data_IF_765809716787
#
_entry.id   IF_765809716787
#
_cell.length_a   1.000
_cell.length_b   1.000
_cell.length_c   1.000
_cell.angle_alpha   90.00
_cell.angle_beta   90.00
_cell.angle_gamma   90.00
#
_symmetry.space_group_name_H-M   'P 1'
#
loop_
_entity.id
_entity.type
_entity.pdbx_description
1 polymer ?
#
# COMPACT_ATOMS: atom_id res chain seq x y z
N UNK A 1 -51.62 -22.75 -12.27
CA UNK A 1 -50.10 -22.29 -12.77
C UNK A 1 -49.63 -21.51 -11.58
N UNK A 2 -48.53 -21.45 -11.00
CA UNK A 2 -47.48 -20.75 -9.91
C UNK A 2 -46.35 -20.82 -10.73
N UNK A 3 -45.67 -19.52 -10.80
CA UNK A 3 -44.14 -19.97 -11.60
C UNK A 3 -43.34 -19.64 -10.21
N UNK A 4 -42.78 -20.42 -10.50
CA UNK A 4 -41.62 -20.87 -9.42
C UNK A 4 -40.65 -19.53 -9.78
N UNK A 5 -40.32 -18.49 -8.78
CA UNK A 5 -39.04 -17.64 -9.43
C UNK A 5 -37.92 -18.84 -8.79
N UNK A 6 -37.26 -19.27 -9.63
CA UNK A 6 -35.87 -19.80 -9.73
C UNK A 6 -34.39 -19.08 -8.98
N UNK A 7 -34.81 -18.32 -7.09
CA UNK A 7 -33.58 -17.72 -6.63
C UNK A 7 -31.94 -18.16 -6.95
N UNK A 8 -31.57 -17.59 -6.90
CA UNK A 8 -29.74 -17.46 -7.45
C UNK A 8 -29.32 -18.73 -6.17
N UNK A 9 -28.96 -19.39 -6.42
CA UNK A 9 -28.18 -20.69 -5.37
C UNK A 9 -27.23 -19.80 -5.13
N UNK A 10 -26.63 -20.14 -4.11
CA UNK A 10 -25.69 -19.00 -3.39
C UNK A 10 -24.22 -20.27 -3.65
N UNK A 11 -24.66 -21.58 -4.29
CA UNK A 11 -23.40 -22.33 -4.52
C UNK A 11 -22.75 -22.01 -6.11
N UNK A 12 -24.07 -21.44 -6.83
CA UNK A 12 -24.12 -21.10 -8.30
C UNK A 12 -23.16 -19.53 -8.19
N UNK A 13 -23.77 -18.88 -7.11
CA UNK A 13 -22.90 -17.42 -7.26
C UNK A 13 -21.75 -17.30 -6.88
N UNK A 14 -21.53 -18.12 -6.02
CA UNK A 14 -19.93 -18.37 -5.52
C UNK A 14 -18.84 -19.02 -6.62
N UNK A 15 -19.87 -19.73 -7.54
CA UNK A 15 -19.07 -20.72 -8.40
C UNK A 15 -18.89 -19.15 -10.00
N UNK A 16 -19.44 -18.54 -9.64
CA UNK A 16 -19.63 -17.36 -10.66
C UNK A 16 -19.01 -16.28 -10.35
N UNK A 17 -18.74 -16.13 -9.10
CA UNK A 17 -18.39 -15.18 -8.48
C UNK A 17 -17.10 -14.45 -8.36
N UNK A 18 -16.06 -15.25 -9.68
CA UNK A 18 -14.54 -15.22 -10.02
C UNK A 18 -14.66 -13.84 -10.38
N UNK A 19 -15.21 -13.22 -11.37
CA UNK A 19 -15.07 -12.10 -11.89
C UNK A 19 -15.84 -10.26 -10.76
N UNK A 20 -14.65 -10.44 -10.48
CA UNK A 20 -15.45 -8.95 -9.55
C UNK A 20 -15.29 -7.77 -11.05
N UNK A 21 -16.42 -7.16 -11.21
CA UNK A 21 -16.24 -6.21 -12.32
C UNK A 21 -16.27 -4.79 -11.54
N UNK A 22 -15.13 -4.12 -11.83
CA UNK A 22 -14.55 -3.21 -11.23
C UNK A 22 -15.91 -1.93 -11.68
N UNK A 23 -16.65 -1.30 -11.10
CA UNK A 23 -17.44 -0.34 -11.14
C UNK A 23 -16.30 1.40 -11.74
N UNK A 24 -16.52 1.59 -12.49
CA UNK A 24 -15.66 3.18 -13.07
C UNK A 24 -16.57 3.64 -12.73
N UNK A 25 -16.63 5.18 -12.05
CA UNK A 25 -17.02 6.58 -12.90
C UNK A 25 -16.55 6.36 -14.25
N UNK A 26 -17.41 7.10 -14.92
CA UNK A 26 -17.30 7.11 -16.21
C UNK A 26 -15.99 7.34 -17.20
N UNK A 27 -15.25 6.71 -17.16
CA UNK A 27 -13.82 7.03 -17.66
C UNK A 27 -12.72 6.84 -17.20
N UNK A 28 -12.73 7.08 -15.81
CA UNK A 28 -11.15 6.51 -14.46
C UNK A 28 -10.78 5.77 -14.83
N UNK A 29 -9.27 5.95 -14.55
CA UNK A 29 -8.43 4.23 -14.91
C UNK A 29 -8.64 3.38 -13.05
N UNK A 30 -8.57 2.77 -13.40
CA UNK A 30 -8.94 1.65 -11.90
C UNK A 30 -7.72 0.60 -12.36
N UNK A 31 -6.90 0.66 -10.79
CA UNK A 31 -5.77 0.04 -10.31
C UNK A 31 -6.22 -0.88 -9.62
N UNK A 32 -6.10 -2.81 -10.04
CA UNK A 32 -6.64 -3.82 -9.02
C UNK A 32 -5.50 -4.65 -8.26
N UNK A 33 -5.75 -4.91 -7.37
CA UNK A 33 -4.33 -5.63 -6.57
C UNK A 33 -4.48 -7.39 -7.20
N UNK A 34 -3.41 -7.42 -6.79
CA UNK A 34 -2.36 -8.55 -7.22
C UNK A 34 -4.13 -10.39 -6.59
N UNK A 35 -4.71 -9.25 -6.16
CA UNK A 35 -6.18 -10.57 -5.67
C UNK A 35 -7.26 -10.66 -6.48
N UNK A 36 -7.21 -9.26 -7.18
CA UNK A 36 -8.58 -8.52 -7.86
C UNK A 36 -9.51 -8.26 -7.12
N UNK A 37 -9.28 -9.03 -6.10
CA UNK A 37 -10.55 -8.54 -4.67
C UNK A 37 -10.96 -7.15 -4.34
N UNK A 38 -10.00 -6.03 -4.72
CA UNK A 38 -10.18 -4.65 -4.51
C UNK A 38 -9.41 -4.09 -5.51
N UNK A 39 -10.32 -2.56 -5.85
CA UNK A 39 -10.14 -1.65 -7.03
C UNK A 39 -9.71 -0.47 -6.56
N UNK A 40 -8.75 0.59 -7.23
CA UNK A 40 -8.68 1.73 -6.27
C UNK A 40 -8.83 2.35 -8.11
N UNK A 41 -9.76 3.36 -7.80
CA UNK A 41 -10.02 4.57 -8.79
C UNK A 41 -8.49 5.41 -8.81
N UNK A 42 -7.87 5.58 -10.16
CA UNK A 42 -7.06 6.60 -10.40
C UNK A 42 -7.77 7.66 -11.20
N UNK A 43 -7.11 8.99 -10.78
CA UNK A 43 -7.76 10.37 -11.71
C UNK A 43 -6.94 10.31 -13.22
N UNK A 44 -6.15 9.28 -13.02
CA UNK A 44 -5.19 8.88 -14.78
C UNK A 44 -4.35 10.45 -14.73
N UNK A 45 -3.58 10.67 -13.92
CA UNK A 45 -2.28 11.45 -14.13
C UNK A 45 -1.27 10.66 -14.43
N UNK A 46 -0.94 9.22 -13.77
CA UNK A 46 -0.46 7.99 -13.90
C UNK A 46 -0.96 7.11 -14.68
N UNK A 47 -0.44 6.48 -15.52
CA UNK A 47 -0.99 5.75 -16.30
C UNK A 47 -1.04 4.11 -15.95
N UNK A 48 -1.39 3.44 -16.52
CA UNK A 48 -2.07 1.91 -15.40
C UNK A 48 -0.20 0.88 -15.92
N UNK A 49 0.76 1.46 -16.20
CA UNK A 49 2.12 0.60 -16.63
C UNK A 49 3.10 1.74 -15.13
N UNK A 50 2.81 2.66 -15.28
CA UNK A 50 3.73 3.54 -14.11
C UNK A 50 2.63 3.12 -12.79
N UNK A 51 1.52 3.12 -12.68
CA UNK A 51 0.66 2.17 -11.50
C UNK A 51 1.59 0.73 -10.76
N UNK A 52 1.13 0.23 -11.47
CA UNK A 52 1.80 -1.18 -11.79
C UNK A 52 3.33 -1.00 -11.57
N UNK A 53 4.27 -0.25 -11.72
CA UNK A 53 5.65 -0.25 -11.65
C UNK A 53 5.76 0.91 -9.92
N UNK A 54 4.54 1.42 -10.07
CA UNK A 54 5.01 2.17 -8.58
C UNK A 54 4.61 1.13 -7.23
N UNK A 55 3.51 0.36 -7.60
CA UNK A 55 3.32 -0.82 -6.48
C UNK A 55 4.28 -2.00 -6.42
N UNK A 56 4.84 -2.18 -7.61
CA UNK A 56 6.01 -3.46 -7.55
C UNK A 56 7.51 -2.81 -6.89
N UNK A 57 7.65 -1.00 -6.83
CA UNK A 57 8.74 -0.29 -6.30
C UNK A 57 8.35 -0.35 -5.04
N UNK A 58 6.95 -0.23 -4.62
CA UNK A 58 6.43 0.60 -3.23
C UNK A 58 6.93 -1.22 -2.06
N UNK A 59 6.32 -2.40 -2.68
CA UNK A 59 6.77 -3.78 -2.50
C UNK A 59 7.95 -3.78 -1.92
N UNK A 60 9.25 -3.46 -2.52
CA UNK A 60 10.14 -3.34 -2.65
C UNK A 60 10.91 -2.70 -1.33
N UNK A 61 10.42 -1.59 -1.53
CA UNK A 61 10.95 -0.36 -0.19
C UNK A 61 10.28 -0.64 0.98
N UNK A 62 9.20 -1.23 1.38
CA UNK A 62 8.30 -1.45 2.44
C UNK A 62 7.63 -2.95 2.21
N UNK A 63 8.73 -4.25 2.87
CA UNK A 63 8.40 -5.23 2.46
C UNK A 63 7.72 -6.00 3.35
N UNK A 64 6.38 -5.73 3.50
CA UNK A 64 5.40 -6.31 4.79
C UNK A 64 4.70 -7.28 4.20
N UNK A 65 5.33 -8.85 4.85
CA UNK A 65 4.28 -9.88 4.80
C UNK A 65 2.95 -10.26 5.02
N UNK A 66 2.78 -9.31 5.59
CA UNK A 66 1.50 -9.43 6.40
C UNK A 66 0.25 -8.40 5.52
N UNK A 67 1.09 -7.17 4.96
CA UNK A 67 0.22 -6.24 4.18
C UNK A 67 -0.51 -6.90 3.14
N UNK A 68 -1.06 -6.83 2.73
CA UNK A 68 -2.18 -7.33 1.20
C UNK A 68 -1.81 -5.96 0.03
N UNK A 69 -1.77 -6.14 -0.94
CA UNK A 69 -1.61 -4.86 -2.28
C UNK A 69 -2.69 -3.72 -1.57
N UNK A 70 -3.59 -3.89 -1.84
CA UNK A 70 -4.90 -3.33 -1.10
C UNK A 70 -4.34 -1.99 -0.37
N UNK A 71 -3.24 -1.78 0.60
CA UNK A 71 -2.67 -0.91 1.21
C UNK A 71 -1.70 0.14 0.67
N UNK A 72 -0.81 -0.88 -0.45
CA UNK A 72 -0.23 -0.31 -1.15
C UNK A 72 -0.59 0.20 -2.42
N UNK A 73 -1.56 0.16 -2.96
CA UNK A 73 -2.84 0.56 -3.81
C UNK A 73 -3.24 1.99 -3.23
N UNK A 74 -3.47 2.33 -1.67
CA UNK A 74 -3.86 3.61 -1.37
C UNK A 74 -2.66 4.53 -1.56
N UNK A 75 -1.37 4.20 -1.68
CA UNK A 75 0.03 5.01 -1.64
C UNK A 75 0.32 5.71 -2.87
N UNK A 76 0.13 4.48 -4.47
CA UNK A 76 -0.38 4.60 -5.78
C UNK A 76 -0.98 5.83 -6.21
N UNK A 77 -2.33 5.42 -5.40
CA UNK A 77 -3.57 6.83 -5.49
C UNK A 77 -2.88 7.86 -5.20
N UNK A 78 -2.70 8.13 -4.04
CA UNK A 78 -2.30 9.45 -3.32
C UNK A 78 -1.07 9.44 -4.38
N UNK A 79 0.02 8.88 -4.60
CA UNK A 79 1.02 9.53 -5.73
C UNK A 79 0.18 10.22 -7.24
N UNK A 80 -0.79 9.50 -7.66
CA UNK A 80 -1.80 9.93 -8.91
C UNK A 80 -2.36 11.09 -8.59
N UNK A 81 -3.20 11.43 -7.56
CA UNK A 81 -3.75 12.07 -7.40
C UNK A 81 -3.18 13.77 -7.27
N UNK A 82 -2.01 13.49 -6.32
CA UNK A 82 -0.90 14.54 -6.07
C UNK A 82 0.02 14.80 -7.60
N UNK A 83 0.36 13.94 -8.80
CA UNK A 83 0.66 14.00 -10.03
C UNK A 83 -0.70 14.71 -10.94
N UNK A 84 -1.52 14.82 -10.26
CA UNK A 84 -3.14 15.72 -11.22
C UNK A 84 -3.34 17.10 -10.68
N UNK A 85 -2.74 17.06 -9.73
CA UNK A 85 -2.82 18.67 -9.12
C UNK A 85 -0.74 19.30 -9.73
N UNK A 86 -0.19 18.20 -9.61
CA UNK A 86 1.24 18.98 -9.84
C UNK A 86 2.10 18.25 -11.16
N UNK A 87 2.27 19.38 -11.62
CA UNK A 87 2.75 18.64 -13.27
C UNK A 87 4.57 18.61 -12.87
N UNK A 88 5.27 19.15 -12.04
CA UNK A 88 6.48 19.02 -11.87
C UNK A 88 6.56 17.24 -10.77
N UNK A 89 5.14 16.65 -10.34
CA UNK A 89 4.95 15.70 -9.43
C UNK A 89 5.36 14.34 -10.98
N UNK A 90 3.88 15.21 -12.00
CA UNK A 90 3.57 13.71 -13.02
C UNK A 90 5.20 13.60 -13.55
N UNK A 91 5.77 14.51 -14.05
CA UNK A 91 6.78 14.68 -14.84
C UNK A 91 7.78 13.88 -13.97
N UNK A 92 8.06 13.80 -12.48
CA UNK A 92 9.04 13.20 -11.88
C UNK A 92 8.44 11.93 -12.02
N UNK A 93 7.19 11.41 -11.73
CA UNK A 93 7.14 9.64 -11.56
C UNK A 93 7.17 9.35 -13.10
N UNK A 94 6.68 9.96 -13.92
CA UNK A 94 7.09 9.62 -15.41
C UNK A 94 8.38 9.03 -15.74
N UNK A 95 9.15 9.97 -15.50
CA UNK A 95 10.77 9.86 -16.06
C UNK A 95 11.10 8.42 -14.90
N UNK A 96 10.74 9.00 -13.93
CA UNK A 96 11.13 7.60 -12.67
C UNK A 96 10.71 6.35 -13.04
N UNK A 97 9.60 6.33 -13.65
CA UNK A 97 8.81 4.80 -14.35
C UNK A 97 10.17 4.91 -15.12
N UNK A 98 9.83 5.77 -16.06
CA UNK A 98 10.99 4.71 -17.25
C UNK A 98 12.11 4.89 -16.92
N UNK A 99 13.17 5.10 -16.03
CA UNK A 99 14.41 5.11 -15.47
C UNK A 99 14.30 3.73 -15.05
N UNK A 100 13.35 3.31 -14.00
CA UNK A 100 13.24 1.94 -13.79
C UNK A 100 13.18 0.69 -15.17
N UNK A 101 11.89 1.04 -16.01
CA UNK A 101 11.77 0.22 -17.34
C UNK A 101 13.10 0.09 -17.67
N UNK A 102 14.23 0.83 -18.37
CA UNK A 102 15.06 0.88 -18.94
C UNK A 102 16.58 0.53 -18.30
N UNK A 103 16.38 0.48 -17.08
CA UNK A 103 17.24 -0.03 -16.14
C UNK A 103 18.25 -1.39 -16.43
N UNK A 104 17.07 -2.37 -17.11
CA UNK A 104 17.83 -3.55 -17.74
C UNK A 104 16.81 -4.04 -18.80
N UNK A 105 16.81 -3.26 -19.27
CA UNK A 105 15.54 -3.66 -21.08
C UNK A 105 14.83 -3.75 -20.90
N UNK A 106 14.19 -4.41 -19.85
CA UNK A 106 12.89 -4.90 -19.50
C UNK A 106 11.81 -4.29 -18.57
N UNK A 107 10.45 -4.29 -18.52
CA UNK A 107 9.81 -3.81 -17.80
C UNK A 107 10.22 -4.09 -16.08
N UNK A 108 10.13 -2.96 -15.59
CA UNK A 108 10.97 -3.31 -13.74
C UNK A 108 10.05 -4.42 -12.99
N UNK A 109 8.60 -4.36 -13.63
CA UNK A 109 7.72 -4.95 -12.28
C UNK A 109 7.72 -6.66 -12.53
N UNK A 110 8.51 -6.96 -14.24
CA UNK A 110 8.65 -8.27 -14.61
C UNK A 110 9.92 -8.65 -14.01
N UNK A 111 10.80 -7.96 -13.61
CA UNK A 111 12.39 -8.36 -12.82
C UNK A 111 12.44 -9.54 -11.76
N UNK A 112 12.87 -10.24 -11.51
CA UNK A 112 12.71 -10.84 -10.26
C UNK A 112 12.95 -10.18 -9.32
N UNK A 113 12.55 -10.11 -7.97
CA UNK A 113 12.90 -9.82 -6.17
C UNK A 113 13.88 -9.04 -6.26
N UNK A 114 14.89 -9.99 -6.44
CA UNK A 114 16.65 -9.69 -6.45
C UNK A 114 17.27 -8.14 -7.36
N UNK A 115 16.45 -8.70 -8.70
CA UNK A 115 17.14 -7.38 -9.85
C UNK A 115 16.43 -5.90 -9.36
N UNK A 116 14.90 -6.40 -8.87
CA UNK A 116 14.15 -5.41 -8.30
C UNK A 116 14.84 -4.56 -7.08
N UNK A 117 15.63 -4.84 -6.47
CA UNK A 117 16.24 -4.00 -5.01
C UNK A 117 17.40 -3.85 -5.89
N UNK A 118 18.03 -4.65 -7.00
CA UNK A 118 19.64 -3.83 -7.55
C UNK A 118 19.09 -2.57 -8.46
N UNK A 119 17.93 -2.60 -9.01
CA UNK A 119 17.76 -1.52 -9.67
C UNK A 119 17.50 -0.50 -8.81
N UNK A 120 16.44 -0.78 -8.09
CA UNK A 120 16.42 0.62 -6.70
C UNK A 120 17.39 0.98 -5.66
N UNK A 121 18.26 0.06 -5.86
CA UNK A 121 19.65 0.55 -5.06
C UNK A 121 20.45 1.32 -5.48
N UNK A 122 20.44 1.60 -7.25
CA UNK A 122 21.67 2.67 -8.55
C UNK A 122 20.70 3.54 -7.98
N UNK A 123 19.46 4.01 -8.03
CA UNK A 123 18.65 5.31 -7.79
C UNK A 123 18.38 5.99 -6.42
N UNK A 124 19.11 4.70 -5.26
CA UNK A 124 18.75 5.60 -4.43
C UNK A 124 19.15 6.86 -3.66
N UNK A 125 18.31 7.88 -3.24
CA UNK A 125 18.99 9.13 -3.28
C UNK A 125 18.54 9.80 -3.85
N UNK A 126 18.09 9.71 -5.25
CA UNK A 126 17.46 9.99 -6.09
C UNK A 126 16.14 10.64 -5.57
N UNK A 127 15.51 12.20 -6.37
CA UNK A 127 14.83 12.76 -5.98
C UNK A 127 13.02 11.84 -6.71
N UNK A 128 13.09 10.90 -7.32
CA UNK A 128 12.09 10.42 -7.80
C UNK A 128 12.07 8.82 -6.63
N UNK A 129 12.85 8.58 -6.47
CA UNK A 129 13.22 7.56 -5.17
C UNK A 129 12.84 7.91 -3.85
N UNK A 130 13.22 9.41 -3.64
CA UNK A 130 12.75 9.80 -2.49
C UNK A 130 11.34 10.07 -2.36
N UNK A 131 10.86 11.15 -3.14
CA UNK A 131 9.37 11.18 -3.50
C UNK A 131 8.71 9.56 -3.29
N UNK A 132 8.52 8.60 -3.59
CA UNK A 132 7.75 7.33 -3.71
C UNK A 132 8.20 6.61 -2.33
N UNK A 133 9.68 6.95 -1.74
CA UNK A 133 9.52 6.44 0.02
C UNK A 133 9.11 7.12 0.61
N UNK A 134 9.01 8.86 0.52
CA UNK A 134 8.56 9.62 1.41
C UNK A 134 6.99 9.90 1.30
N UNK A 135 6.56 9.80 0.49
CA UNK A 135 4.94 9.47 0.51
C UNK A 135 4.96 8.03 0.81
N UNK A 136 5.33 7.24 0.48
CA UNK A 136 4.75 5.51 1.14
C UNK A 136 4.94 6.04 3.14
N UNK A 137 5.82 6.21 3.10
CA UNK A 137 5.49 6.66 4.93
C UNK A 137 4.66 7.10 5.29
N UNK A 138 4.34 8.34 4.85
CA UNK A 138 3.26 8.81 4.82
C UNK A 138 1.65 8.05 4.50
N UNK A 139 1.68 7.62 3.45
CA UNK A 139 0.52 6.66 3.00
C UNK A 139 0.26 5.49 3.25
N UNK A 140 1.19 5.32 3.50
CA UNK A 140 1.04 3.16 3.96
C UNK A 140 0.58 3.28 5.43
N UNK A 141 1.53 4.18 6.40
CA UNK A 141 1.31 3.82 7.77
C UNK A 141 0.40 5.27 8.65
N UNK A 142 -0.36 5.80 7.88
CA UNK A 142 -1.72 6.72 8.54
C UNK A 142 -2.65 6.02 8.11
N UNK A 143 -2.48 5.00 7.73
CA UNK A 143 -4.34 3.45 7.59
C UNK A 143 -4.25 3.09 8.62
N UNK A 144 -5.80 2.95 9.33
CA UNK A 144 -5.87 2.58 10.38
C UNK A 144 -6.48 1.51 10.24
N UNK A 145 -6.45 0.63 9.56
CA UNK A 145 -6.49 -0.88 9.02
C UNK A 145 -4.87 -1.57 9.00
N UNK A 146 -3.90 -0.56 8.45
CA UNK A 146 -2.66 -1.31 8.66
C UNK A 146 -1.95 -1.33 10.65
N UNK A 147 -2.30 0.14 10.92
CA UNK A 147 -2.41 -0.07 12.35
C UNK A 147 -2.53 -1.53 12.89
N UNK A 148 -3.89 -1.87 12.92
CA UNK A 148 -4.22 -2.92 13.32
C UNK A 148 -3.16 -4.05 13.42
N UNK A 149 -3.05 -4.18 11.29
CA UNK A 149 -2.19 -5.28 11.19
C UNK A 149 -0.51 -5.29 11.65
N UNK A 150 -0.16 -4.18 12.11
CA UNK A 150 1.23 -3.65 12.57
C UNK A 150 1.35 -3.36 14.05
N UNK A 151 0.01 -4.37 15.13
CA UNK A 151 -0.26 -4.18 16.62
C UNK A 151 0.03 -2.15 16.93
N UNK A 152 -0.10 -1.53 16.55
CA UNK A 152 -0.12 -0.48 17.34
C UNK A 152 -1.55 0.40 17.39
N UNK A 153 -1.63 0.88 18.65
CA UNK A 153 -3.38 0.69 19.30
C UNK A 153 -3.62 2.53 18.53
N UNK A 154 -2.97 3.20 18.28
CA UNK A 154 -3.32 4.34 17.63
C UNK A 154 -2.90 5.52 18.09
N UNK A 155 -3.54 6.42 18.10
CA UNK A 155 -2.83 7.94 18.41
C UNK A 155 -3.19 8.26 20.16
N UNK A 156 -2.38 7.80 20.81
CA UNK A 156 -2.58 8.18 22.60
C UNK A 156 -3.10 9.77 23.42
N UNK A 157 -2.48 10.65 22.49
CA UNK A 157 -2.56 11.88 23.01
C UNK A 157 -3.83 12.63 23.61
N UNK A 158 -5.20 12.55 22.79
CA UNK A 158 -6.60 13.01 23.03
C UNK A 158 -6.67 11.82 24.32
N UNK A 159 -6.28 11.04 24.97
CA UNK A 159 -6.49 9.87 25.62
C UNK A 159 -5.58 9.16 26.85
N UNK A 160 -5.34 10.76 27.36
CA UNK A 160 -4.19 11.14 28.39
C UNK A 160 -2.32 10.31 28.21
N UNK A 161 -2.20 10.01 26.94
CA UNK A 161 -0.98 9.55 26.41
C UNK A 161 -0.99 8.07 26.93
N UNK A 162 0.44 7.07 26.81
CA UNK A 162 0.81 5.80 26.26
C UNK A 162 0.68 5.02 27.83
N UNK A 163 1.32 5.89 29.13
CA UNK A 163 1.55 5.49 30.41
C UNK A 163 0.53 4.14 30.78
N UNK A 164 -0.71 3.93 29.94
CA UNK A 164 -1.51 2.88 30.69
C UNK A 164 -2.28 2.17 29.21
N UNK A 165 -1.34 2.44 28.23
CA UNK A 165 -1.83 2.46 26.64
C UNK A 165 -0.59 1.48 26.19
N UNK A 166 -0.43 0.67 26.49
CA UNK A 166 0.73 -0.30 25.43
C UNK A 166 1.59 -0.03 25.08
N UNK A 167 2.16 0.82 26.06
CA UNK A 167 3.28 1.40 26.06
C UNK A 167 4.91 0.13 26.76
N UNK A 168 3.93 -0.21 27.12
CA UNK A 168 5.23 -1.46 28.11
C UNK A 168 4.45 -2.83 27.31
N UNK A 169 3.54 -2.83 26.99
CA UNK A 169 2.95 -4.23 26.42
C UNK A 169 3.81 -5.00 25.45
N UNK A 170 4.86 -4.77 25.21
CA UNK A 170 6.07 -5.86 24.17
C UNK A 170 5.79 -7.39 24.76
N UNK A 171 5.10 -7.56 23.85
CA UNK A 171 4.98 -9.43 23.78
C UNK A 171 7.39 -9.94 23.18
N UNK A 172 7.65 -9.10 22.96
CA UNK A 172 8.93 -9.22 22.46
C UNK A 172 10.30 -9.18 23.15
N UNK A 173 9.91 -8.63 24.31
CA UNK A 173 10.70 -8.08 24.77
C UNK A 173 10.48 -9.26 27.06
N UNK A 174 11.50 -9.48 27.32
CA UNK A 174 11.25 -9.71 29.03
C UNK A 174 10.96 -8.35 29.78
N UNK A 175 9.65 -8.64 30.63
CA UNK A 175 10.02 -7.42 31.54
C UNK A 175 11.58 -7.22 32.28
N UNK A 176 11.38 -5.64 32.21
CA UNK A 176 13.02 -5.27 32.82
C UNK A 176 13.04 -5.16 33.92
N UNK A 177 14.45 -5.44 34.56
CA UNK A 177 14.64 -5.86 35.99
C UNK A 177 14.37 -4.52 37.15
N UNK A 178 14.08 -5.18 38.02
CA UNK A 178 13.76 -3.90 39.00
C UNK A 178 14.52 -2.67 39.16
N UNK A 179 15.80 -3.10 38.79
CA UNK A 179 16.96 -1.99 39.00
C UNK A 179 16.91 -1.03 37.68
N UNK A 180 16.25 -1.65 36.64
CA UNK A 180 16.56 -1.03 35.27
C UNK A 180 14.79 0.10 35.43
N UNK A 181 13.83 -1.07 35.75
CA UNK A 181 12.82 -0.10 36.17
C UNK A 181 11.98 -0.21 37.61
N UNK A 182 12.21 0.76 38.55
CA UNK A 182 11.87 1.06 39.86
C UNK A 182 10.75 1.85 39.75
N UNK A 183 9.77 0.95 40.68
CA UNK A 183 8.36 1.22 40.90
C UNK A 183 7.88 2.83 40.63
N UNK A 184 6.74 2.19 39.58
CA UNK A 184 6.21 4.07 39.38
C UNK A 184 5.98 4.88 40.60
N UNK A 185 6.36 5.65 40.62
CA UNK A 185 5.95 6.70 41.97
C UNK A 185 4.67 7.24 42.29
N UNK A 186 4.13 6.24 42.72
CA UNK A 186 2.31 6.64 43.50
C UNK A 186 2.36 8.31 43.85
#
# INVERSE_FOLDING_TARGET
MTTGESAMDRRRFLRLGGAVAAVTAAGAPVLLASDRALAVELTGAVDQHGADTLLAMLRRLYPHASLGDVYYLNVVADLDSEAAENGETKTLLAEGVKTLDDAMGVPFKTLSDGYQVKVLKRIEGEPFFEKVRGKAVVSLYNQKLVWRQLGYEGASFPKGGYIRRGFDDLAWLPDPPASASPPAHG
#
